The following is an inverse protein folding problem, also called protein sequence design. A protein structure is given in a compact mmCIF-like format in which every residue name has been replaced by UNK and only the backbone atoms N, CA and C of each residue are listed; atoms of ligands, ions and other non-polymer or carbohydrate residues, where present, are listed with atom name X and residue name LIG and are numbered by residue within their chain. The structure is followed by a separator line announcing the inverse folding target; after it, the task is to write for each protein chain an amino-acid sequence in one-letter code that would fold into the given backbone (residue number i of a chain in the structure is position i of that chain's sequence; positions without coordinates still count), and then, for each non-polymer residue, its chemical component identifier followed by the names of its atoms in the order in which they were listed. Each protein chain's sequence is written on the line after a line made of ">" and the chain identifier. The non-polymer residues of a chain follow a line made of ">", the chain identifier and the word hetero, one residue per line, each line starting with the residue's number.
data_IF_844506876770
#
_entry.id   IF_844506876770
#
_cell.length_a   1.000
_cell.length_b   1.000
_cell.length_c   1.000
_cell.angle_alpha   90.00
_cell.angle_beta   90.00
_cell.angle_gamma   90.00
#
_symmetry.space_group_name_H-M   'P 1'
#
loop_
_entity.id
_entity.type
_entity.pdbx_description
1 polymer ?
#
# COMPACT_ATOMS: atom_id res chain seq x y z
N UNK A 1 -25.36 12.61 17.64
CA UNK A 1 -25.37 12.06 16.26
C UNK A 1 -24.20 11.31 15.97
N UNK A 2 -24.03 9.82 15.15
CA UNK A 2 -23.52 8.79 14.99
C UNK A 2 -22.27 10.10 14.38
N UNK A 3 -21.00 10.08 14.21
CA UNK A 3 -20.68 10.58 13.11
C UNK A 3 -20.51 9.32 12.56
N UNK A 4 -20.66 9.64 10.94
CA UNK A 4 -21.40 8.58 9.94
C UNK A 4 -19.51 8.37 9.67
N UNK A 5 -19.33 6.81 10.07
CA UNK A 5 -17.92 6.54 9.87
C UNK A 5 -17.70 6.06 7.92
N UNK A 6 -17.13 6.37 7.01
CA UNK A 6 -16.61 6.02 5.52
C UNK A 6 -17.15 4.44 5.86
N UNK A 7 -17.49 3.58 5.05
CA UNK A 7 -17.56 2.75 5.08
C UNK A 7 -16.89 2.17 3.79
N UNK A 8 -16.19 2.38 3.21
CA UNK A 8 -15.01 2.39 1.88
C UNK A 8 -14.28 3.23 2.06
N UNK A 9 -12.92 3.48 2.20
CA UNK A 9 -12.06 3.93 1.77
C UNK A 9 -10.90 3.74 0.93
N UNK A 10 -10.69 4.53 -0.02
CA UNK A 10 -9.60 4.76 -0.78
C UNK A 10 -8.08 5.62 -0.77
N UNK A 11 -7.19 5.89 -0.22
CA UNK A 11 -6.23 6.04 0.02
C UNK A 11 -5.24 5.90 -1.48
N UNK A 12 -4.44 6.72 -1.77
CA UNK A 12 -3.06 7.24 -2.59
C UNK A 12 -2.19 7.79 -2.02
N UNK A 13 -0.67 7.74 -2.76
CA UNK A 13 -0.11 7.81 -1.95
C UNK A 13 1.06 7.90 -3.38
N UNK A 14 1.94 9.13 -3.38
CA UNK A 14 3.47 9.45 -4.00
C UNK A 14 4.66 10.19 -3.15
N UNK A 15 5.71 8.65 -2.83
CA UNK A 15 6.61 8.91 -2.17
C UNK A 15 7.77 9.21 -2.89
N UNK A 16 8.61 10.36 -2.73
CA UNK A 16 9.69 11.37 -3.60
C UNK A 16 10.82 11.08 -2.73
N UNK A 17 12.03 11.06 -3.57
CA UNK A 17 13.62 10.81 -3.12
C UNK A 17 13.29 9.46 -1.87
N UNK A 18 12.64 8.75 -2.14
CA UNK A 18 13.23 7.15 -1.58
C UNK A 18 14.45 6.70 -0.99
N UNK A 19 14.54 6.16 0.11
CA UNK A 19 15.71 5.33 0.25
C UNK A 19 15.79 4.58 -0.72
N UNK A 20 17.36 4.47 -1.76
CA UNK A 20 17.76 3.75 -2.99
C UNK A 20 17.21 2.37 -2.63
N UNK A 21 17.97 1.58 -1.43
CA UNK A 21 17.91 0.10 -0.91
C UNK A 21 16.21 -0.58 -0.98
N UNK A 22 15.19 0.81 -1.01
CA UNK A 22 13.82 0.48 -0.57
C UNK A 22 12.94 0.46 -2.42
N UNK A 23 13.56 0.80 -3.33
CA UNK A 23 12.83 0.72 -4.36
C UNK A 23 13.61 -0.41 -5.77
N UNK A 24 14.59 -0.83 -5.37
CA UNK A 24 14.95 -2.26 -5.78
C UNK A 24 14.86 -3.50 -4.82
N UNK A 25 14.74 -4.18 -5.45
CA UNK A 25 14.22 -5.36 -4.61
C UNK A 25 15.97 -6.21 -4.69
N UNK A 26 16.65 -6.33 -3.11
CA UNK A 26 17.56 -7.04 -3.10
C UNK A 26 17.45 -8.05 -2.22
N UNK A 27 15.76 -8.78 -2.70
CA UNK A 27 15.44 -10.39 -2.05
C UNK A 27 15.11 -11.03 -3.77
N UNK A 28 14.26 -12.00 -3.41
CA UNK A 28 13.67 -12.72 -4.11
C UNK A 28 12.18 -12.24 -4.08
N UNK A 29 11.31 -12.44 -5.30
CA UNK A 29 9.87 -12.35 -4.75
C UNK A 29 9.04 -12.58 -3.80
N UNK A 30 9.69 -14.29 -3.64
CA UNK A 30 8.81 -15.06 -2.15
C UNK A 30 9.38 -13.94 -1.18
N UNK A 31 10.56 -13.96 -0.70
CA UNK A 31 10.81 -12.65 0.06
C UNK A 31 10.29 -11.42 0.55
N UNK A 32 10.14 -10.98 -0.90
CA UNK A 32 9.87 -9.13 -0.54
C UNK A 32 8.48 -9.61 0.01
N UNK A 33 7.69 -10.42 -1.02
CA UNK A 33 6.23 -10.66 -0.60
C UNK A 33 6.01 -11.06 1.40
N UNK A 34 7.21 -11.86 1.57
CA UNK A 34 6.75 -12.49 2.90
C UNK A 34 6.91 -11.07 3.40
N UNK A 35 8.25 -10.12 3.79
CA UNK A 35 8.15 -8.61 3.88
C UNK A 35 7.10 -7.46 4.36
N UNK A 36 6.28 -7.73 2.81
CA UNK A 36 4.54 -7.22 2.69
C UNK A 36 4.05 -7.76 3.16
N UNK A 37 3.70 -8.80 3.79
CA UNK A 37 2.64 -9.60 4.43
C UNK A 37 3.12 -9.50 6.09
N UNK A 38 4.55 -9.13 6.03
CA UNK A 38 4.75 -9.69 7.69
C UNK A 38 3.83 -7.71 8.06
N UNK A 39 4.00 -6.70 7.34
CA UNK A 39 4.40 -4.94 7.33
C UNK A 39 2.40 -5.16 7.81
N UNK A 40 1.46 -6.24 6.78
CA UNK A 40 0.25 -5.73 6.80
C UNK A 40 -0.59 -6.71 7.67
N UNK A 41 0.42 -7.57 8.47
CA UNK A 41 0.03 -8.58 9.68
C UNK A 41 0.19 -7.91 10.89
N UNK A 42 1.54 -7.18 10.85
CA UNK A 42 1.65 -6.40 12.03
C UNK A 42 0.77 -5.05 12.22
N UNK A 43 0.62 -4.33 11.37
CA UNK A 43 -0.62 -3.31 11.32
C UNK A 43 -2.30 -3.88 11.34
N UNK A 44 -2.27 -5.20 11.49
CA UNK A 44 -3.62 -5.61 12.03
C UNK A 44 -4.36 -6.03 10.82
N UNK A 45 -4.04 -6.40 9.91
CA UNK A 45 -4.66 -6.62 8.66
C UNK A 45 -5.01 -8.59 8.30
N UNK A 46 -5.43 -8.90 7.57
CA UNK A 46 -5.42 -10.35 7.24
C UNK A 46 -5.41 -10.28 6.19
N UNK A 47 -4.32 -11.01 4.99
CA UNK A 47 -3.95 -11.29 3.73
C UNK A 47 -4.51 -12.55 3.49
N UNK A 48 -5.02 -11.95 1.98
CA UNK A 48 -5.73 -13.55 1.18
C UNK A 48 -5.04 -13.84 0.21
N UNK A 49 -4.22 -13.30 -0.15
CA UNK A 49 -3.67 -13.21 -1.51
C UNK A 49 -2.54 -11.96 -1.37
N UNK A 50 -1.65 -12.64 -2.11
CA UNK A 50 0.01 -11.41 -2.75
C UNK A 50 0.33 -12.15 -4.21
N UNK A 51 0.57 -10.70 -5.25
CA UNK A 51 1.52 -10.68 -6.25
C UNK A 51 2.26 -9.81 -6.09
N UNK A 52 3.73 -10.06 -6.72
CA UNK A 52 4.53 -9.80 -6.10
C UNK A 52 5.28 -10.06 -8.00
N UNK A 53 6.46 -8.90 -8.49
CA UNK A 53 7.08 -8.79 -9.71
C UNK A 53 8.35 -7.50 -9.39
N UNK A 54 9.11 -8.12 -9.52
CA UNK A 54 10.66 -7.62 -10.00
C UNK A 54 11.15 -7.42 -11.39
N UNK A 55 11.33 -6.28 -11.70
CA UNK A 55 11.39 -5.92 -13.16
C UNK A 55 12.88 -6.19 -13.79
N UNK A 56 13.56 -6.15 -14.87
CA UNK A 56 15.39 -5.79 -14.96
C UNK A 56 14.89 -4.04 -14.88
N UNK A 57 16.59 -3.82 -14.62
CA UNK A 57 17.03 -2.44 -14.96
C UNK A 57 16.57 -1.78 -16.25
N UNK A 58 17.06 -0.53 -16.80
CA UNK A 58 17.08 -0.11 -17.85
C UNK A 58 18.11 -0.62 -19.12
N UNK A 59 19.56 -1.06 -18.32
CA UNK A 59 20.19 -1.95 -18.94
C UNK A 59 19.78 -3.76 -19.47
N UNK A 60 18.41 -4.06 -18.69
CA UNK A 60 18.12 -5.21 -19.14
C UNK A 60 18.40 -6.29 -18.14
N UNK A 61 18.95 -5.72 -16.99
CA UNK A 61 19.88 -6.32 -16.27
C UNK A 61 18.69 -7.23 -15.10
N UNK A 62 18.13 -8.42 -14.83
CA UNK A 62 16.95 -8.64 -14.38
C UNK A 62 17.49 -8.90 -12.80
N UNK A 63 16.25 -8.11 -11.72
CA UNK A 63 16.36 -8.58 -10.29
C UNK A 63 17.20 -7.08 -9.55
N UNK A 64 17.08 -6.35 -10.77
CA UNK A 64 18.18 -4.42 -10.50
C UNK A 64 17.00 -3.16 -11.02
N UNK A 65 15.70 -3.72 -11.07
CA UNK A 65 14.65 -2.52 -11.69
C UNK A 65 13.96 -2.20 -10.26
N UNK A 66 12.42 -1.32 -10.73
CA UNK A 66 11.75 -1.50 -9.42
C UNK A 66 10.64 -3.22 -9.48
N UNK A 67 9.74 -2.68 -9.03
CA UNK A 67 8.88 -3.92 -8.13
C UNK A 67 7.45 -2.99 -8.58
N UNK A 68 6.80 -4.53 -8.07
CA UNK A 68 5.19 -4.26 -8.07
C UNK A 68 5.12 -5.13 -7.04
N UNK A 69 4.46 -4.43 -5.89
CA UNK A 69 4.11 -5.62 -4.46
C UNK A 69 2.71 -5.35 -4.13
N UNK A 70 1.91 -6.17 -4.80
CA UNK A 70 0.51 -5.95 -4.17
C UNK A 70 0.09 -6.91 -3.26
N UNK A 71 -0.93 -6.95 -2.20
CA UNK A 71 -1.22 -7.80 -1.05
C UNK A 71 -2.94 -7.42 -1.23
N UNK A 72 -3.30 -8.85 -1.43
CA UNK A 72 -5.23 -9.05 -1.44
C UNK A 72 -5.15 -8.83 0.26
N UNK A 73 -6.27 -8.45 0.71
CA UNK A 73 -6.63 -8.06 2.10
C UNK A 73 -8.02 -8.79 2.10
N UNK A 74 -8.52 -9.44 3.35
CA UNK A 74 -10.40 -9.85 3.06
C UNK A 74 -10.88 -8.33 3.38
N UNK A 75 -11.42 -8.05 1.96
CA UNK A 75 -12.21 -7.50 1.38
C UNK A 75 -12.11 -5.63 1.01
N UNK A 76 -10.20 -5.73 1.13
CA UNK A 76 -9.64 -4.73 0.79
C UNK A 76 -8.04 -4.97 0.38
N UNK A 77 -7.05 -3.84 0.01
CA UNK A 77 -5.90 -4.14 -0.72
C UNK A 77 -4.90 -3.12 -0.16
N UNK A 78 -3.84 -3.60 -0.64
CA UNK A 78 -2.66 -2.20 -0.49
C UNK A 78 -1.35 -2.52 -1.59
N UNK A 79 -0.86 -1.62 -2.29
CA UNK A 79 -0.34 -1.59 -3.61
C UNK A 79 0.56 -0.85 -3.56
N UNK A 80 1.78 -1.08 -4.00
CA UNK A 80 3.19 -0.43 -4.28
C UNK A 80 3.69 -0.72 -5.54
N UNK A 81 3.64 0.01 -6.13
CA UNK A 81 4.64 0.37 -7.31
C UNK A 81 6.45 1.16 -7.39
N UNK A 82 7.45 1.24 -7.64
CA UNK A 82 8.33 1.23 -7.33
C UNK A 82 9.63 1.93 -8.78
N UNK A 83 9.63 3.32 -8.68
CA UNK A 83 10.41 3.13 -9.98
C UNK A 83 12.17 4.58 -9.71
N UNK A 84 13.12 3.27 -9.57
CA UNK A 84 14.61 3.44 -8.77
C UNK A 84 14.90 5.05 -9.72
N UNK A 85 14.76 4.80 -11.09
CA UNK A 85 15.46 5.78 -12.10
C UNK A 85 14.94 7.34 -11.07
N UNK A 86 13.29 7.23 -10.54
CA UNK A 86 12.97 8.56 -10.32
C UNK A 86 13.11 9.20 -9.02
N UNK A 87 13.07 8.00 -8.34
CA UNK A 87 13.51 7.92 -6.63
C UNK A 87 12.31 7.64 -6.07
N UNK A 88 11.09 7.08 -6.62
CA UNK A 88 9.81 7.14 -6.52
C UNK A 88 9.42 6.59 -6.18
N UNK A 89 7.91 6.05 -5.44
CA UNK A 89 7.25 4.90 -5.26
C UNK A 89 6.33 5.53 -4.81
N UNK A 90 4.39 4.96 -5.65
CA UNK A 90 3.28 4.94 -5.50
C UNK A 90 2.42 4.08 -4.80
N UNK A 91 1.83 4.75 -4.16
CA UNK A 91 0.49 2.70 -3.76
C UNK A 91 -0.54 3.54 -3.77
N UNK A 92 -1.39 2.48 -3.20
CA UNK A 92 -2.79 2.74 -2.68
C UNK A 92 -2.65 2.24 -1.53
N UNK A 93 -3.57 2.59 -0.46
CA UNK A 93 -4.71 1.24 0.33
C UNK A 93 -5.90 1.39 0.24
N UNK A 94 -6.70 0.61 -0.28
CA UNK A 94 -8.02 0.61 0.26
C UNK A 94 -8.56 -0.26 1.23
N UNK A 95 -9.53 -0.02 1.87
CA UNK A 95 -9.70 -0.44 3.12
C UNK A 95 -11.80 -0.55 3.60
N UNK A 96 -11.76 -1.29 4.00
CA UNK A 96 -13.28 -1.46 4.04
C UNK A 96 -13.77 -1.46 5.60
N UNK A 97 -14.68 -0.41 6.40
CA UNK A 97 -14.86 -0.43 7.97
C UNK A 97 -16.41 -0.41 7.87
N UNK A 98 -17.17 -2.14 7.16
CA UNK A 98 -18.18 -2.21 7.40
C UNK A 98 -18.70 -2.82 8.82
N UNK A 99 -17.59 -3.84 8.98
CA UNK A 99 -18.09 -4.63 10.41
C UNK A 99 -17.82 -3.89 11.53
N UNK A 100 -16.19 -2.73 11.34
CA UNK A 100 -15.47 -2.66 12.30
C UNK A 100 -14.68 -1.43 11.45
N UNK A 101 -14.09 -0.58 12.80
CA UNK A 101 -13.02 0.60 12.38
C UNK A 101 -11.70 0.20 11.97
N UNK A 102 -11.18 0.35 11.10
CA UNK A 102 -9.90 -0.12 10.29
C UNK A 102 -8.58 0.88 10.39
N UNK A 103 -9.24 2.05 10.96
CA UNK A 103 -8.92 3.93 10.60
C UNK A 103 -7.14 3.70 10.93
N UNK A 104 -7.49 3.02 12.66
CA UNK A 104 -6.25 2.61 13.29
C UNK A 104 -4.96 1.40 12.60
N UNK A 105 -5.62 0.36 11.92
CA UNK A 105 -4.75 -0.90 11.16
C UNK A 105 -3.85 -0.05 10.00
N UNK A 106 -5.06 0.70 8.93
CA UNK A 106 -4.68 2.11 8.00
C UNK A 106 -3.68 2.57 8.42
N UNK A 107 -3.84 3.49 9.45
CA UNK A 107 -2.83 4.37 9.83
C UNK A 107 -1.61 3.55 10.06
N UNK A 108 -1.57 2.48 10.83
CA UNK A 108 -0.11 1.35 10.88
C UNK A 108 0.16 0.93 9.43
N UNK A 109 -0.53 0.68 9.02
CA UNK A 109 0.38 0.10 7.52
C UNK A 109 1.04 1.27 6.56
N UNK A 110 -0.07 1.93 6.84
CA UNK A 110 0.93 3.99 5.93
C UNK A 110 1.76 4.02 6.40
N UNK A 111 2.37 4.13 8.30
CA UNK A 111 3.61 4.68 9.02
C UNK A 111 4.41 3.28 8.60
N UNK A 112 4.73 2.31 8.71
CA UNK A 112 5.63 1.09 8.25
C UNK A 112 5.35 1.51 6.38
N UNK A 113 5.26 1.69 5.59
CA UNK A 113 5.50 1.71 4.58
C UNK A 113 6.26 3.57 4.60
N UNK A 114 6.09 4.52 5.21
CA UNK A 114 6.80 5.56 5.75
C UNK A 114 8.08 5.47 5.76
N UNK A 115 8.11 4.21 7.04
CA UNK A 115 9.39 3.98 6.97
C UNK A 115 10.09 2.95 6.40
N UNK A 116 10.02 1.99 5.49
CA UNK A 116 10.61 1.15 4.76
C UNK A 116 10.79 1.85 3.66
N UNK A 117 10.16 2.93 2.71
CA UNK A 117 10.65 3.95 1.86
C UNK A 117 11.35 4.73 2.18
N UNK A 118 11.46 5.79 3.66
CA UNK A 118 11.82 6.39 4.30
C UNK A 118 12.08 8.22 3.11
N UNK A 119 10.56 8.62 2.61
CA UNK A 119 10.87 9.14 1.32
C UNK A 119 11.03 10.80 2.10
N UNK A 120 11.43 11.61 0.91
CA UNK A 120 12.13 12.87 1.49
C UNK A 120 10.53 13.77 1.28
N UNK A 121 9.79 13.53 0.37
CA UNK A 121 8.29 14.43 0.35
C UNK A 121 7.25 13.14 -0.01
N UNK A 122 5.96 13.66 1.13
CA UNK A 122 4.89 12.65 0.54
C UNK A 122 3.68 13.33 -0.37
N UNK A 123 3.17 12.71 -1.07
CA UNK A 123 1.81 13.69 -1.32
C UNK A 123 1.00 12.72 -1.42
N UNK A 124 -0.77 13.10 -0.76
CA UNK A 124 -1.43 11.61 -0.67
C UNK A 124 -3.09 12.40 -1.37
N UNK A 125 -3.74 11.48 -1.69
CA UNK A 125 -4.92 11.47 -2.46
C UNK A 125 -6.09 10.58 -1.85
N UNK A 126 -6.74 11.29 -1.32
CA UNK A 126 -7.77 10.91 -0.75
C UNK A 126 -8.16 11.50 1.22
N UNK A 127 -8.58 10.94 2.02
CA UNK A 127 -9.29 9.68 1.99
C UNK A 127 -10.44 10.12 0.99
N UNK A 128 -10.96 9.48 -0.01
CA UNK A 128 -11.74 9.05 -0.95
C UNK A 128 -12.93 8.12 -0.24
N UNK A 129 -14.09 8.58 -0.12
CA UNK A 129 -15.45 7.40 -0.36
C UNK A 129 -15.56 6.99 -1.49
N UNK A 130 -15.54 5.61 -1.71
CA UNK A 130 -15.63 5.37 -2.99
C UNK A 130 -17.19 4.39 -2.87
N UNK A 131 -17.88 4.07 -1.70
CA UNK A 131 -18.76 3.61 -1.53
C UNK A 131 -19.96 5.06 -1.12
N UNK A 132 -21.12 5.04 -1.56
CA UNK A 132 -22.16 6.15 -1.14
C UNK A 132 -23.74 5.14 -0.95
N UNK A 133 -23.72 4.36 0.23
CA UNK A 133 -25.77 4.01 0.02
C UNK A 133 -26.63 5.78 -0.53
N UNK A 134 -27.35 4.82 -1.52
CA UNK A 134 -28.45 5.81 -1.49
C UNK A 134 -29.29 5.69 -0.05
N UNK A 135 -29.54 6.93 0.90
CA UNK A 135 -30.58 6.73 1.90
C UNK A 135 -31.53 6.25 2.15
N UNK A 136 -31.85 5.16 2.44
CA UNK A 136 -33.38 5.00 2.21
C UNK A 136 -33.74 5.98 3.35
N UNK A 137 -35.23 6.51 2.47
CA UNK A 137 -35.88 7.28 4.01
C UNK A 137 -36.40 6.65 5.09
N UNK A 138 -36.41 6.80 5.97
CA UNK A 138 -37.31 6.02 7.04
C UNK A 138 -38.68 6.48 6.58
#
# INVERSE_FOLDING_TARGET
>A
MEEIRPRDVFFAFSFRGCRPGSLVAQVSEKELGDIFEKMVKDAGFTPAARYLKIYPNADGVAGKGGYTAEITLEESSANVYTWPEDGDAVGDIFYCNYERDNSDKFKKLYTALCQFFNPQEVETFGPFRIYRRKQTPM
#
